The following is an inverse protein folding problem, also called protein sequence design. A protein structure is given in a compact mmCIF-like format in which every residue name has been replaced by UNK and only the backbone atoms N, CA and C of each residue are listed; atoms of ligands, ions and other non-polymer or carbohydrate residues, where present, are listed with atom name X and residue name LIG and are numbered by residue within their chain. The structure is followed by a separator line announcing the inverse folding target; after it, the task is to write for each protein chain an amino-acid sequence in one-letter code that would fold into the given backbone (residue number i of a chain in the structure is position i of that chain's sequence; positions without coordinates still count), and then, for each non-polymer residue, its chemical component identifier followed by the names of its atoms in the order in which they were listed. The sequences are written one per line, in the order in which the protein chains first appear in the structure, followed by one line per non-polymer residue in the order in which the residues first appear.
data_IF_205138728443
#
_entry.id   IF_205138728443
#
_cell.length_a   1.000
_cell.length_b   1.000
_cell.length_c   1.000
_cell.angle_alpha   90.00
_cell.angle_beta   90.00
_cell.angle_gamma   90.00
#
_symmetry.space_group_name_H-M   'P 1'
#
loop_
_entity.id
_entity.type
_entity.pdbx_description
1 polymer ?
#
# COMPACT_ATOMS: atom_id res chain seq x y z
N UNK A 1 -8.40 -6.24 -4.09
CA UNK A 1 -7.01 -6.22 -2.91
C UNK A 1 -6.83 -7.64 -2.99
N UNK A 2 -5.84 -8.31 -3.24
CA UNK A 2 -5.16 -9.37 -3.05
C UNK A 2 -4.28 -9.15 -2.15
N UNK A 3 -4.08 -10.59 -1.48
CA UNK A 3 -3.37 -10.59 -0.18
C UNK A 3 -2.75 -12.26 0.00
N UNK A 4 -1.65 -12.00 -0.16
CA UNK A 4 -0.12 -13.41 -0.25
C UNK A 4 -0.55 -13.96 1.37
N UNK A 5 -0.32 -13.17 1.72
CA UNK A 5 -0.62 -14.17 3.76
C UNK A 5 -1.54 -15.13 4.00
N UNK A 6 -2.73 -14.08 3.89
CA UNK A 6 -4.20 -14.89 3.96
C UNK A 6 -4.79 -15.73 2.98
N UNK A 7 -4.08 -15.43 1.67
CA UNK A 7 -4.65 -16.38 0.31
C UNK A 7 -5.83 -16.03 -0.31
N UNK A 8 -6.24 -14.74 0.10
CA UNK A 8 -7.43 -14.39 -0.39
C UNK A 8 -7.68 -13.31 -1.43
N UNK A 9 -8.71 -12.97 -1.74
CA UNK A 9 -8.82 -12.14 -3.54
C UNK A 9 -10.60 -11.47 -2.69
N UNK A 10 -10.71 -10.09 -2.19
CA UNK A 10 -11.63 -9.64 -2.64
C UNK A 10 -11.93 -8.06 -2.98
N UNK A 11 -12.92 -7.73 -2.98
CA UNK A 11 -13.12 -6.12 -3.39
C UNK A 11 -12.14 -4.92 -2.70
N UNK A 12 -11.74 -4.25 -3.21
CA UNK A 12 -11.08 -3.22 -2.66
C UNK A 12 -11.71 -2.20 -1.83
N UNK A 13 -13.40 -1.65 -2.09
CA UNK A 13 -14.32 -1.17 -1.06
C UNK A 13 -13.97 -1.88 0.14
N UNK A 14 -14.17 -3.55 0.25
CA UNK A 14 -14.03 -4.10 1.65
C UNK A 14 -12.89 -3.65 2.51
N UNK A 15 -11.91 -3.44 1.46
CA UNK A 15 -10.99 -3.44 2.40
C UNK A 15 -11.09 -1.95 3.03
N UNK A 16 -10.96 -1.05 2.36
CA UNK A 16 -11.41 0.44 2.78
C UNK A 16 -12.52 1.03 3.90
N UNK A 17 -13.08 -0.20 4.00
CA UNK A 17 -14.45 -0.31 5.38
C UNK A 17 -13.44 -0.61 6.38
N UNK A 18 -12.98 -1.75 6.33
CA UNK A 18 -11.84 -1.66 7.39
C UNK A 18 -10.81 -0.78 7.54
N UNK A 19 -10.54 0.30 6.93
CA UNK A 19 -9.40 0.82 7.73
C UNK A 19 -10.23 2.36 7.54
N UNK A 20 -11.61 2.47 7.34
CA UNK A 20 -12.32 3.40 8.08
C UNK A 20 -11.95 3.92 9.42
N UNK A 21 -11.38 3.26 10.81
CA UNK A 21 -10.96 3.72 11.96
C UNK A 21 -9.64 5.03 11.55
N UNK A 22 -8.93 3.96 11.29
CA UNK A 22 -7.43 4.56 11.00
C UNK A 22 -7.48 6.22 10.17
N UNK A 23 -8.84 5.95 9.30
CA UNK A 23 -8.99 7.63 8.10
C UNK A 23 -9.49 8.56 9.52
N UNK A 24 -10.58 7.72 10.39
CA UNK A 24 -10.93 9.03 11.54
C UNK A 24 -10.16 9.00 12.35
N UNK A 25 -8.99 8.52 12.92
CA UNK A 25 -8.47 8.89 14.00
C UNK A 25 -6.95 9.60 13.28
N UNK A 26 -6.75 8.97 12.18
CA UNK A 26 -5.81 10.41 11.34
C UNK A 26 -6.71 11.76 11.51
N UNK A 27 -7.77 11.52 10.76
CA UNK A 27 -8.18 12.99 10.66
C UNK A 27 -8.66 13.98 11.99
N UNK A 28 -8.80 13.17 13.44
CA UNK A 28 -8.77 13.70 14.84
C UNK A 28 -7.76 14.05 15.49
N UNK A 29 -6.41 13.58 14.76
CA UNK A 29 -5.36 13.89 15.03
C UNK A 29 -4.46 13.21 16.65
N UNK A 30 -5.54 11.74 16.69
CA UNK A 30 -5.18 10.64 17.95
C UNK A 30 -4.19 9.71 17.01
N UNK A 31 -3.82 10.03 15.82
CA UNK A 31 -2.66 9.29 15.49
C UNK A 31 -2.00 9.96 13.74
N UNK A 32 -1.13 10.01 13.63
CA UNK A 32 -0.26 10.54 11.84
C UNK A 32 -0.18 8.92 11.10
N UNK A 33 -0.13 8.68 10.20
CA UNK A 33 -0.45 7.75 9.27
C UNK A 33 0.99 8.05 7.99
N UNK A 34 1.82 7.65 7.32
CA UNK A 34 2.42 7.86 6.28
C UNK A 34 2.25 6.39 5.72
N UNK A 35 2.80 6.70 3.55
CA UNK A 35 2.61 5.09 2.90
C UNK A 35 3.34 6.02 1.84
N UNK A 36 4.69 5.13 2.30
CA UNK A 36 5.92 5.57 1.09
C UNK A 36 5.84 4.44 0.04
N UNK A 37 6.35 4.69 -1.29
CA UNK A 37 6.28 3.75 -2.33
C UNK A 37 7.89 3.65 -2.77
N UNK A 38 8.23 2.68 -2.70
CA UNK A 38 9.92 2.22 -3.88
C UNK A 38 9.46 1.05 -4.95
N UNK A 39 9.92 1.53 -6.08
CA UNK A 39 9.24 0.90 -6.97
C UNK A 39 10.41 -0.34 -7.90
N UNK A 40 10.77 -1.26 -7.96
CA UNK A 40 11.70 -1.97 -8.06
C UNK A 40 11.40 -1.96 -10.03
N UNK A 41 9.70 -2.21 -10.37
CA UNK A 41 9.49 -2.10 -12.05
C UNK A 41 8.17 -1.12 -11.80
N UNK A 42 8.56 -0.74 -13.34
CA UNK A 42 6.98 -0.38 -14.10
C UNK A 42 7.03 -0.74 -15.05
N UNK A 43 6.17 -1.26 -15.81
CA UNK A 43 6.08 -1.56 -17.15
C UNK A 43 4.26 -1.01 -17.90
N UNK A 44 4.34 -0.93 -18.45
CA UNK A 44 3.42 0.31 -19.25
C UNK A 44 2.80 0.89 -20.58
N UNK A 45 2.06 1.01 -21.04
CA UNK A 45 1.59 1.72 -21.94
C UNK A 45 0.82 3.14 -21.92
N UNK A 46 0.28 3.65 -22.62
CA UNK A 46 -1.12 4.94 -22.74
C UNK A 46 -2.30 4.55 -22.06
N UNK A 47 -2.40 3.29 -21.72
CA UNK A 47 -3.79 2.78 -20.86
C UNK A 47 -3.72 1.97 -19.85
N UNK A 48 -2.62 0.89 -19.66
CA UNK A 48 -2.28 -0.21 -18.88
C UNK A 48 -0.69 0.54 -18.12
N UNK A 49 -0.99 0.22 -16.87
CA UNK A 49 0.50 -0.37 -15.92
C UNK A 49 0.44 -1.32 -15.24
N UNK A 50 1.93 -1.91 -15.05
CA UNK A 50 1.63 -2.26 -13.84
C UNK A 50 2.92 -2.21 -13.20
N UNK A 51 2.64 -2.19 -11.93
CA UNK A 51 3.87 -1.67 -10.40
C UNK A 51 4.41 -2.81 -9.67
N UNK A 52 5.55 -3.05 -9.45
CA UNK A 52 6.04 -3.64 -8.51
C UNK A 52 6.85 -3.11 -7.85
N UNK A 53 6.83 -3.45 -6.16
CA UNK A 53 8.07 -2.95 -5.20
C UNK A 53 7.55 -2.85 -3.93
N UNK A 54 8.15 -2.12 -2.95
CA UNK A 54 7.60 -2.28 -1.69
C UNK A 54 6.90 -1.25 -1.47
N UNK A 55 6.01 -1.05 -0.47
CA UNK A 55 5.79 0.52 0.28
C UNK A 55 6.06 0.19 1.80
N UNK A 56 6.26 1.41 2.04
CA UNK A 56 6.51 1.34 3.84
C UNK A 56 5.25 1.91 4.30
N UNK A 57 4.79 1.43 5.63
CA UNK A 57 3.86 2.24 6.03
C UNK A 57 3.89 2.50 7.55
N UNK A 58 3.91 3.96 7.70
CA UNK A 58 4.48 4.22 9.14
C UNK A 58 3.15 5.24 9.97
N UNK A 59 3.27 4.65 11.39
CA UNK A 59 2.21 5.28 11.96
C UNK A 59 2.93 6.06 13.50
N UNK A 60 2.40 6.97 13.93
CA UNK A 60 2.98 7.44 15.12
C UNK A 60 1.39 7.71 16.46
N UNK A 61 1.27 7.30 17.30
CA UNK A 61 0.05 7.71 18.55
C UNK A 61 0.32 8.96 19.11
N UNK A 62 -0.82 9.40 19.51
CA UNK A 62 -0.68 10.40 20.43
C UNK A 62 0.36 9.87 21.90
N UNK A 63 0.72 8.99 21.73
CA UNK A 63 1.68 8.78 23.23
C UNK A 63 3.53 8.88 22.62
N UNK A 64 3.56 9.24 21.06
CA UNK A 64 4.68 9.04 20.50
C UNK A 64 5.08 7.69 19.77
N UNK A 65 4.13 6.83 20.23
CA UNK A 65 5.06 5.17 19.82
C UNK A 65 4.98 5.39 18.24
N UNK A 66 5.86 4.68 17.73
CA UNK A 66 6.28 4.70 16.24
C UNK A 66 5.77 3.24 15.70
N UNK A 67 5.61 2.74 14.89
CA UNK A 67 5.18 1.31 14.20
C UNK A 67 5.45 1.52 12.33
N UNK A 68 6.22 0.90 11.89
CA UNK A 68 6.75 0.70 10.34
C UNK A 68 6.95 -0.60 10.28
N UNK A 69 6.05 -0.72 9.02
CA UNK A 69 5.97 -2.11 8.22
C UNK A 69 6.29 -1.85 7.12
N UNK A 70 6.92 -3.07 5.72
CA UNK A 70 7.40 -3.04 5.10
C UNK A 70 6.85 -4.18 4.16
N UNK A 71 6.50 -3.91 3.12
CA UNK A 71 5.37 -4.79 2.00
C UNK A 71 5.52 -4.79 0.54
N UNK A 72 6.20 -6.00 -0.06
CA UNK A 72 6.21 -6.37 -1.30
C UNK A 72 4.85 -6.48 -1.71
N UNK A 73 4.48 -5.24 -2.90
CA UNK A 73 3.31 -5.58 -3.58
C UNK A 73 3.77 -5.26 -5.36
N UNK A 74 2.26 -5.42 -5.76
CA UNK A 74 2.30 -5.46 -6.94
C UNK A 74 0.78 -4.44 -7.23
N UNK A 75 0.77 -3.84 -8.10
CA UNK A 75 -0.26 -3.08 -8.69
C UNK A 75 -0.64 -3.17 -10.25
N UNK A 76 -1.81 -2.96 -10.51
CA UNK A 76 -2.44 -3.53 -11.69
C UNK A 76 -3.35 -2.28 -11.89
N UNK A 77 -2.72 -1.24 -12.72
CA UNK A 77 -3.77 0.09 -13.41
C UNK A 77 -4.09 0.20 -14.60
N UNK A 78 -5.38 0.65 -14.71
CA UNK A 78 -6.16 1.42 -15.60
C UNK A 78 -6.19 2.63 -16.38
N UNK A 79 -5.79 3.01 -17.21
CA UNK A 79 -6.31 4.95 -17.29
C UNK A 79 -7.71 4.86 -17.97
N UNK A 80 -8.71 5.42 -17.28
CA UNK A 80 -10.02 5.49 -17.23
C UNK A 80 -10.59 7.26 -16.96
N UNK A 81 -9.73 8.03 -17.94
CA UNK A 81 -9.48 9.46 -17.86
C UNK A 81 -8.27 9.58 -16.73
N UNK A 82 -8.28 9.38 -15.68
CA UNK A 82 -7.45 8.92 -14.62
C UNK A 82 -6.58 7.59 -14.70
N UNK A 83 -5.35 7.56 -14.08
CA UNK A 83 -5.01 6.11 -13.86
C UNK A 83 -5.85 5.70 -12.56
N UNK A 84 -6.21 3.97 -12.00
CA UNK A 84 -7.01 3.60 -11.26
C UNK A 84 -6.85 2.39 -10.92
N UNK A 85 -6.06 2.08 -9.78
CA UNK A 85 -5.95 0.71 -9.53
C UNK A 85 -6.84 -0.44 -9.37
N UNK A 86 -7.02 -1.12 -10.39
CA UNK A 86 -7.38 -2.23 -10.53
C UNK A 86 -7.10 -2.78 -9.37
N UNK A 87 -6.32 -3.79 -9.01
CA UNK A 87 -6.09 -4.73 -8.37
C UNK A 87 -4.52 -4.17 -7.50
N UNK A 88 -4.47 -4.29 -6.43
CA UNK A 88 -3.54 -4.37 -5.83
C UNK A 88 -3.29 -5.37 -4.94
N UNK A 89 -1.81 -5.89 -5.26
CA UNK A 89 -1.50 -7.78 -4.32
C UNK A 89 -0.41 -7.10 -3.54
N UNK A 90 -1.01 -7.27 -2.35
CA UNK A 90 0.17 -7.17 -1.19
C UNK A 90 0.32 -8.87 -0.79
N UNK A 91 2.01 -8.80 -0.97
CA UNK A 91 2.26 -10.12 -1.19
C UNK A 91 2.76 -10.98 0.05
N UNK A 92 3.84 -10.27 0.96
CA UNK A 92 4.20 -10.51 2.08
C UNK A 92 5.24 -9.44 2.58
N UNK A 93 5.51 -9.63 3.79
CA UNK A 93 6.17 -8.75 4.33
C UNK A 93 7.70 -8.32 3.72
N UNK A 94 8.48 -7.48 3.53
CA UNK A 94 9.76 -7.32 3.35
C UNK A 94 10.54 -6.67 4.83
N UNK A 95 11.44 -6.35 4.39
CA UNK A 95 12.70 -5.84 5.33
C UNK A 95 13.00 -4.50 4.98
N UNK A 96 13.80 -3.57 6.61
CA UNK A 96 14.39 -2.22 5.90
C UNK A 96 15.32 -2.68 5.01
N UNK A 97 16.28 -3.44 4.64
CA UNK A 97 17.21 -3.95 3.92
C UNK A 97 16.95 -3.88 2.65
N UNK A 98 15.46 -4.62 2.52
CA UNK A 98 15.12 -4.47 0.96
C UNK A 98 14.52 -3.56 0.33
N UNK A 99 13.77 -2.81 1.55
CA UNK A 99 13.47 -1.29 1.40
C UNK A 99 14.29 -0.60 0.73
N UNK A 100 15.60 -0.77 1.38
CA UNK A 100 16.85 0.48 1.64
C UNK A 100 17.39 0.03 -0.01
N UNK A 101 17.60 -0.97 -0.12
CA UNK A 101 17.67 -1.50 -1.41
C UNK A 101 17.41 -0.78 -2.64
N UNK A 102 15.58 -0.69 -2.80
CA UNK A 102 15.17 -0.29 -3.84
C UNK A 102 15.39 1.47 -3.52
N UNK A 103 15.91 1.90 -4.57
CA UNK A 103 16.23 3.68 -4.92
C UNK A 103 15.19 4.35 -4.82
#
# INVERSE_FOLDING_TARGET
MVTGSQKTSYPLSKALAGWKQGFDDTKSGKMTASVEFRFSQRLGDETTAHETGIFRYSTVDADGQSREEYVHFEGLLVKKGRWKILMEYQKESATREQWEALK
#
